data_IF_289210683542
#
_entry.id   IF_289210683542
#
_cell.length_a   1.000
_cell.length_b   1.000
_cell.length_c   1.000
_cell.angle_alpha   90.00
_cell.angle_beta   90.00
_cell.angle_gamma   90.00
#
_symmetry.space_group_name_H-M   'P 1'
#
loop_
_entity.id
_entity.type
_entity.pdbx_description
1 polymer ?
#
# COMPACT_ATOMS: atom_id res chain seq x y z
N UNK A 1 -5.43 1.07 78.26
CA UNK A 1 -4.60 -0.15 78.58
C UNK A 1 -5.34 -1.14 77.29
N UNK A 2 -3.70 -1.15 76.81
CA UNK A 2 -3.50 -1.69 75.63
C UNK A 2 -4.19 -1.05 74.07
N UNK A 3 -2.46 -0.03 74.01
CA UNK A 3 -1.98 -0.06 73.03
C UNK A 3 -2.08 -1.28 71.84
N UNK A 4 -3.10 -0.40 70.74
CA UNK A 4 -2.73 -0.95 69.18
C UNK A 4 -1.39 -0.94 69.06
N UNK A 5 -0.73 -2.20 69.18
CA UNK A 5 0.64 -2.27 68.35
C UNK A 5 0.89 -1.28 67.17
N UNK A 6 1.48 -0.60 67.38
CA UNK A 6 2.15 -0.18 65.71
C UNK A 6 2.93 -1.32 65.82
N UNK A 7 3.11 -2.18 65.03
CA UNK A 7 4.01 -2.92 64.32
C UNK A 7 4.99 -2.12 63.56
N UNK A 8 5.91 -1.75 64.36
CA UNK A 8 6.29 -1.34 63.94
C UNK A 8 7.60 -2.23 63.59
N UNK A 9 7.53 -3.01 62.02
CA UNK A 9 8.87 -4.04 61.74
C UNK A 9 9.98 -3.43 62.00
N UNK A 10 10.95 -3.78 62.72
CA UNK A 10 12.01 -3.31 63.29
C UNK A 10 12.94 -4.27 62.32
N UNK A 11 14.02 -3.50 62.02
CA UNK A 11 14.72 -4.10 60.59
C UNK A 11 15.51 -5.14 60.89
N UNK A 12 15.48 -6.07 62.07
CA UNK A 12 15.39 -7.19 62.48
C UNK A 12 15.04 -8.27 61.86
N UNK A 13 13.85 -8.08 61.36
CA UNK A 13 12.87 -8.89 61.36
C UNK A 13 12.17 -9.82 59.25
N UNK A 14 13.14 -9.01 58.50
CA UNK A 14 12.85 -9.26 57.42
C UNK A 14 13.93 -10.40 56.96
N UNK A 15 13.49 -11.68 56.25
CA UNK A 15 14.10 -12.46 55.30
C UNK A 15 14.90 -12.23 54.71
N UNK A 16 14.50 -11.10 53.64
CA UNK A 16 14.58 -10.83 51.97
C UNK A 16 13.88 -9.56 51.79
N UNK A 17 14.74 -8.58 50.92
CA UNK A 17 14.53 -7.38 50.29
C UNK A 17 14.24 -7.68 48.72
N UNK A 18 13.43 -7.16 48.09
CA UNK A 18 12.95 -7.60 46.98
C UNK A 18 12.50 -5.82 45.91
N UNK A 19 13.32 -5.92 45.14
CA UNK A 19 12.97 -4.75 44.34
C UNK A 19 11.79 -5.07 43.21
N UNK A 20 10.97 -4.61 42.44
CA UNK A 20 10.08 -4.43 41.27
C UNK A 20 10.13 -3.64 40.60
N UNK A 21 9.62 -3.58 39.21
CA UNK A 21 8.54 -2.34 38.44
C UNK A 21 7.33 -2.17 39.13
N UNK A 22 7.34 -0.96 39.34
CA UNK A 22 5.80 -0.43 40.02
C UNK A 22 4.91 0.06 38.74
N UNK A 23 4.09 -1.14 39.13
CA UNK A 23 2.58 -0.59 38.15
C UNK A 23 2.21 0.68 38.60
N UNK A 24 1.01 1.36 37.54
CA UNK A 24 0.32 2.42 37.98
C UNK A 24 -0.53 2.03 38.99
N UNK A 25 -1.34 0.70 39.04
CA UNK A 25 -1.73 0.31 39.90
C UNK A 25 -1.46 0.41 41.73
N UNK A 26 0.00 -0.19 41.35
CA UNK A 26 0.54 0.04 42.99
C UNK A 26 1.05 1.43 42.78
N UNK A 27 1.76 2.32 42.36
CA UNK A 27 1.59 3.74 42.22
C UNK A 27 0.39 4.44 43.31
N UNK A 28 -0.61 3.90 42.28
CA UNK A 28 -1.64 4.63 43.06
C UNK A 28 -2.07 4.37 44.60
N UNK A 29 -1.84 2.76 45.07
CA UNK A 29 -1.97 2.33 46.72
C UNK A 29 -1.06 3.16 47.33
N UNK A 30 -0.39 3.59 47.12
CA UNK A 30 0.83 3.95 47.85
C UNK A 30 0.52 5.80 48.02
N UNK A 31 -0.53 6.13 47.26
CA UNK A 31 -0.64 7.67 47.18
C UNK A 31 -2.21 7.74 48.02
N UNK A 32 -1.71 8.86 48.87
CA UNK A 32 -2.99 9.47 49.74
C UNK A 32 -4.04 10.58 48.69
N UNK A 33 -3.69 10.67 47.44
CA UNK A 33 -4.04 11.57 46.82
C UNK A 33 -3.60 12.06 45.72
N UNK A 34 -4.30 13.10 44.25
CA UNK A 34 -3.41 13.24 43.31
C UNK A 34 -3.65 14.90 43.58
N UNK A 35 -2.19 15.63 43.22
CA UNK A 35 -1.55 16.48 43.11
C UNK A 35 -1.89 17.17 41.73
N UNK A 36 -3.15 18.01 41.83
CA UNK A 36 -3.28 18.39 40.03
C UNK A 36 -2.69 19.89 40.11
N UNK A 37 -2.39 20.50 41.67
CA UNK A 37 -2.31 22.07 41.52
C UNK A 37 -0.50 22.19 41.71
N UNK A 38 0.33 23.31 40.53
CA UNK A 38 1.50 23.65 40.75
C UNK A 38 2.36 24.45 42.14
N UNK A 39 1.05 25.23 43.11
CA UNK A 39 1.41 25.64 43.84
C UNK A 39 1.77 25.13 44.89
N UNK A 40 2.75 25.75 45.78
CA UNK A 40 3.30 25.04 47.03
C UNK A 40 2.76 25.44 48.45
N UNK A 41 3.00 26.88 48.39
CA UNK A 41 2.64 27.41 49.61
C UNK A 41 2.12 29.02 49.30
N UNK A 42 0.84 29.54 50.51
CA UNK A 42 0.74 31.08 50.12
C UNK A 42 1.68 31.71 50.54
N UNK A 43 2.04 32.69 49.66
CA UNK A 43 3.19 33.53 50.32
C UNK A 43 2.65 34.19 51.62
N UNK A 44 1.57 35.24 51.78
CA UNK A 44 0.61 35.66 52.71
C UNK A 44 0.40 35.07 53.99
N UNK A 45 0.02 33.92 54.00
CA UNK A 45 -0.42 33.01 55.00
C UNK A 45 0.44 31.89 55.50
N UNK A 46 1.54 31.99 54.93
CA UNK A 46 2.73 31.07 55.22
C UNK A 46 1.44 29.30 55.29
N UNK A 47 0.68 29.10 54.50
CA UNK A 47 -0.21 27.99 54.36
C UNK A 47 0.15 27.26 53.31
N UNK A 48 -0.08 25.61 53.51
CA UNK A 48 -0.10 24.97 52.48
C UNK A 48 -1.22 25.54 51.29
N UNK A 49 -1.04 25.35 49.80
CA UNK A 49 -2.48 25.34 49.27
C UNK A 49 -3.17 24.08 48.70
N UNK A 50 -4.33 24.45 48.75
CA UNK A 50 -5.15 22.89 48.79
C UNK A 50 -4.84 22.43 47.18
N UNK A 51 -4.25 20.73 46.91
CA UNK A 51 -4.66 20.19 46.05
C UNK A 51 -3.03 20.47 45.49
N UNK A 52 -2.11 21.13 45.78
CA UNK A 52 -0.54 21.49 45.55
C UNK A 52 0.10 20.68 46.13
N UNK A 53 1.69 20.96 46.28
CA UNK A 53 2.87 20.16 46.20
C UNK A 53 2.78 19.84 48.07
N UNK A 54 2.31 20.77 48.78
CA UNK A 54 2.40 20.85 50.11
C UNK A 54 1.08 20.56 50.73
N UNK A 55 0.19 19.93 49.49
CA UNK A 55 -1.50 20.07 50.67
C UNK A 55 -1.63 19.06 51.69
N UNK A 56 -2.28 19.67 52.19
CA UNK A 56 -2.55 18.91 54.62
C UNK A 56 -3.35 17.80 53.52
N UNK A 57 -4.59 17.83 52.85
CA UNK A 57 -5.43 16.73 52.80
C UNK A 57 -4.78 15.20 52.19
N UNK A 58 -3.34 15.22 51.35
CA UNK A 58 -2.94 14.50 50.62
C UNK A 58 -1.72 13.75 51.66
N UNK A 59 -0.90 14.34 52.03
CA UNK A 59 0.16 14.51 52.36
C UNK A 59 0.13 14.43 54.42
N UNK A 60 -0.85 15.03 55.09
CA UNK A 60 -1.29 15.00 56.29
C UNK A 60 -0.66 16.38 56.93
N UNK A 61 -1.09 16.79 58.39
CA UNK A 61 -1.08 18.31 58.47
C UNK A 61 0.36 18.91 58.79
N UNK A 62 0.49 20.07 59.03
CA UNK A 62 1.55 20.68 58.88
C UNK A 62 2.06 20.54 60.68
N UNK A 63 1.06 21.14 61.28
CA UNK A 63 0.88 20.78 63.26
C UNK A 63 0.42 20.01 63.64
N UNK A 64 0.67 18.95 64.71
CA UNK A 64 0.29 17.78 65.38
C UNK A 64 -1.23 17.83 65.65
N UNK A 65 -1.94 16.84 65.30
CA UNK A 65 -3.76 16.97 65.76
C UNK A 65 -4.60 18.14 65.68
N UNK A 66 -3.91 18.93 64.20
CA UNK A 66 -4.24 20.17 63.94
C UNK A 66 -4.93 19.94 62.54
N UNK A 67 -6.43 20.27 61.82
CA UNK A 67 -6.54 20.24 60.31
C UNK A 67 -6.25 21.42 60.00
N UNK A 68 -6.42 21.66 58.43
CA UNK A 68 -5.92 23.09 57.73
C UNK A 68 -7.21 23.75 58.06
N UNK A 69 -8.37 23.71 58.66
CA UNK A 69 -9.22 24.98 58.41
C UNK A 69 -9.08 25.57 59.82
N UNK A 70 -8.52 24.84 60.98
CA UNK A 70 -8.85 24.55 62.08
C UNK A 70 -9.63 24.54 62.82
N UNK A 71 -10.96 23.70 62.24
CA UNK A 71 -12.10 22.98 63.24
C UNK A 71 -11.90 22.24 64.11
N UNK A 72 -11.15 20.80 63.37
CA UNK A 72 -10.85 19.74 64.86
C UNK A 72 -9.54 20.32 64.72
N UNK A 73 -9.12 20.15 66.26
CA UNK A 73 -7.81 21.05 67.21
C UNK A 73 -7.84 20.12 68.19
N UNK A 74 -6.31 19.17 68.50
CA UNK A 74 -5.72 18.40 70.01
C UNK A 74 -6.31 16.94 70.03
N UNK A 75 -5.32 16.12 70.48
CA UNK A 75 -5.34 15.08 70.65
C UNK A 75 -7.17 14.41 70.63
N UNK A 76 -8.18 14.92 70.81
CA UNK A 76 -9.15 14.36 71.26
C UNK A 76 -10.02 14.12 69.68
N UNK A 77 -8.98 14.59 68.75
CA UNK A 77 -9.69 13.90 67.28
C UNK A 77 -9.43 13.77 66.47
N UNK A 78 -8.05 12.98 67.34
CA UNK A 78 -7.22 11.59 66.22
C UNK A 78 -7.72 10.86 65.48
N UNK A 79 -7.60 10.77 64.29
CA UNK A 79 -8.01 10.01 63.05
C UNK A 79 -9.64 10.04 62.18
N UNK A 80 -9.90 11.60 63.24
CA UNK A 80 -10.85 12.01 62.74
C UNK A 80 -10.74 12.72 60.68
N UNK A 81 -11.09 12.40 59.67
CA UNK A 81 -10.88 13.53 58.66
C UNK A 81 -11.99 14.57 58.60
N UNK A 82 -11.74 15.85 58.30
CA UNK A 82 -12.37 16.77 58.42
C UNK A 82 -13.27 17.09 56.98
N UNK A 83 -14.00 17.02 57.49
CA UNK A 83 -15.73 17.26 56.51
C UNK A 83 -15.89 18.78 55.52
N UNK A 84 -14.46 19.93 56.34
CA UNK A 84 -14.17 20.87 55.91
C UNK A 84 -13.24 21.17 54.42
N UNK A 85 -12.26 20.34 54.95
CA UNK A 85 -10.53 20.65 54.48
C UNK A 85 -10.25 19.23 54.18
N UNK A 86 -10.64 18.19 54.19
CA UNK A 86 -10.74 16.78 54.00
C UNK A 86 -9.40 16.50 55.00
N UNK A 87 -8.56 17.28 55.74
CA UNK A 87 -7.60 16.61 56.24
C UNK A 87 -7.27 15.38 57.32
N UNK A 88 -6.75 14.32 57.62
CA UNK A 88 -6.86 14.04 58.84
C UNK A 88 -5.76 14.46 60.02
N UNK A 89 -6.50 14.41 61.19
CA UNK A 89 -6.31 14.60 61.66
C UNK A 89 -5.15 13.67 62.51
N UNK A 90 -4.25 13.99 62.50
CA UNK A 90 -3.17 13.10 63.00
C UNK A 90 -1.21 13.79 63.34
N UNK A 91 -0.50 12.93 63.77
CA UNK A 91 1.06 14.03 63.96
C UNK A 91 1.44 14.14 62.75
N UNK A 92 2.39 15.18 62.54
CA UNK A 92 3.31 15.82 61.68
C UNK A 92 4.02 14.91 60.63
N UNK A 93 4.29 13.86 61.76
CA UNK A 93 5.44 13.21 61.11
C UNK A 93 4.88 12.20 59.73
N UNK A 94 3.72 11.70 60.23
CA UNK A 94 3.40 11.31 58.38
C UNK A 94 4.22 12.15 57.67
N UNK A 95 3.73 13.23 56.97
CA UNK A 95 4.38 13.79 55.86
C UNK A 95 5.72 13.31 55.58
N UNK A 96 6.29 12.53 56.65
CA UNK A 96 7.34 12.19 56.02
C UNK A 96 7.53 10.57 55.09
N UNK A 97 6.31 9.96 55.03
CA UNK A 97 5.78 8.72 55.20
C UNK A 97 5.39 8.64 53.86
N UNK A 98 3.51 9.50 53.74
CA UNK A 98 2.65 10.00 53.07
C UNK A 98 3.34 10.16 51.47
N UNK A 99 2.81 9.37 50.37
CA UNK A 99 3.27 9.96 49.18
C UNK A 99 1.52 10.42 48.04
N UNK A 100 2.07 11.69 47.41
CA UNK A 100 1.61 11.66 46.54
C UNK A 100 1.53 11.04 44.80
N UNK A 101 0.60 11.33 44.00
CA UNK A 101 0.69 11.30 43.00
C UNK A 101 0.11 12.12 41.78
N UNK A 102 1.03 12.22 40.63
CA UNK A 102 -0.09 13.04 39.53
C UNK A 102 -0.24 11.96 38.48
N UNK A 103 -1.62 11.96 37.80
CA UNK A 103 -1.96 11.36 36.44
C UNK A 103 -1.63 12.62 35.68
N UNK A 104 -0.50 11.76 34.57
CA UNK A 104 -0.02 12.41 34.05
C UNK A 104 -0.92 11.95 32.25
N UNK A 105 -1.23 13.52 31.72
CA UNK A 105 -1.80 13.61 30.25
C UNK A 105 -1.85 12.77 29.38
N UNK A 106 -0.44 12.67 29.25
CA UNK A 106 0.25 11.58 28.18
C UNK A 106 0.80 10.56 28.87
N UNK A 107 1.01 9.13 28.03
CA UNK A 107 2.22 8.50 28.76
C UNK A 107 3.58 9.10 28.47
N UNK A 108 4.76 9.21 29.49
CA UNK A 108 6.22 9.16 29.48
C UNK A 108 6.98 8.06 29.77
N UNK A 109 8.18 7.78 29.03
CA UNK A 109 8.92 6.57 29.09
C UNK A 109 9.71 6.62 30.06
N UNK A 110 10.22 5.78 31.29
CA UNK A 110 11.29 6.08 32.43
C UNK A 110 12.37 6.50 31.55
N UNK A 111 13.24 7.54 32.06
CA UNK A 111 14.42 7.67 31.60
C UNK A 111 15.81 6.33 31.45
N UNK A 112 15.40 5.76 33.28
CA UNK A 112 16.84 4.77 32.93
C UNK A 112 16.36 3.27 31.87
N UNK A 113 15.59 2.90 31.48
CA UNK A 113 15.15 2.32 30.40
C UNK A 113 15.24 2.45 28.93
N UNK A 114 15.54 3.42 28.29
CA UNK A 114 15.64 4.36 27.56
C UNK A 114 17.03 5.17 27.04
N UNK A 115 17.62 5.58 28.12
CA UNK A 115 18.64 6.43 27.82
C UNK A 115 19.97 5.67 28.23
N UNK A 116 19.62 4.77 29.24
CA UNK A 116 20.87 3.99 30.01
C UNK A 116 21.65 3.01 28.64
N UNK A 117 22.68 2.78 28.70
CA UNK A 117 23.36 1.52 28.15
C UNK A 117 24.01 0.52 28.46
N UNK A 118 23.28 -0.54 27.74
CA UNK A 118 22.51 -0.29 26.70
C UNK A 118 21.00 -0.27 27.13
N UNK A 119 19.92 0.30 26.32
CA UNK A 119 18.71 0.66 26.81
C UNK A 119 18.01 -0.82 26.87
N UNK A 120 17.00 -1.06 28.15
CA UNK A 120 16.25 -2.19 28.13
C UNK A 120 14.95 -2.44 26.59
N UNK A 121 14.59 -1.44 27.12
CA UNK A 121 13.42 -0.99 25.65
C UNK A 121 14.40 -1.12 24.61
N UNK A 122 15.25 -0.29 24.23
CA UNK A 122 15.98 -0.85 22.95
C UNK A 122 16.47 -2.46 22.50
N UNK A 123 16.61 -2.89 23.50
CA UNK A 123 16.48 -4.22 23.45
C UNK A 123 15.62 -5.29 23.21
N UNK A 124 14.45 -4.66 24.18
CA UNK A 124 13.24 -5.55 23.58
C UNK A 124 12.55 -5.21 23.10
N UNK A 125 12.61 -4.21 22.20
CA UNK A 125 11.75 -4.36 21.21
C UNK A 125 12.66 -4.17 19.71
N UNK A 126 13.80 -4.55 19.83
CA UNK A 126 15.05 -4.72 18.79
C UNK A 126 15.53 -3.76 18.07
N UNK A 127 15.33 -2.47 18.61
CA UNK A 127 15.37 -1.40 17.79
C UNK A 127 16.91 -0.64 18.60
N UNK A 128 17.36 0.38 17.75
CA UNK A 128 18.37 1.05 18.02
C UNK A 128 17.71 2.19 18.84
N UNK A 129 18.58 2.78 19.44
CA UNK A 129 18.64 4.10 20.74
C UNK A 129 18.45 5.38 19.34
N UNK A 130 19.32 5.28 18.58
CA UNK A 130 18.66 6.43 17.70
C UNK A 130 17.66 7.04 17.56
N UNK A 131 16.92 5.47 16.84
CA UNK A 131 15.57 5.55 16.15
C UNK A 131 14.25 5.39 17.71
N UNK A 132 14.71 5.02 18.61
CA UNK A 132 13.83 5.30 20.01
C UNK A 132 13.75 6.55 20.01
N UNK A 133 14.76 7.38 20.01
CA UNK A 133 14.79 8.78 20.60
C UNK A 133 14.25 9.38 19.86
N UNK A 134 14.21 9.45 18.31
CA UNK A 134 13.57 10.29 17.73
C UNK A 134 11.81 9.89 17.41
N UNK A 135 11.84 8.85 17.97
CA UNK A 135 10.14 8.11 18.33
C UNK A 135 10.13 9.34 19.68
N UNK A 136 10.23 8.88 20.95
CA UNK A 136 10.03 9.53 21.95
C UNK A 136 10.34 11.21 22.28
N UNK A 137 11.03 11.38 21.21
CA UNK A 137 10.65 13.05 21.42
C UNK A 137 9.84 14.34 19.75
N UNK A 138 8.84 13.02 19.36
CA UNK A 138 8.12 13.36 18.41
C UNK A 138 8.65 13.84 17.45
N UNK A 139 9.77 13.59 16.73
CA UNK A 139 10.41 14.22 15.32
C UNK A 139 10.35 12.99 14.79
N UNK A 140 10.01 11.19 14.95
CA UNK A 140 9.75 10.50 13.63
C UNK A 140 8.21 9.80 14.46
N UNK A 141 7.43 9.06 13.33
CA UNK A 141 6.79 8.32 14.06
C UNK A 141 6.70 6.36 13.59
N UNK A 142 6.01 5.62 14.36
CA UNK A 142 6.17 3.92 14.25
C UNK A 142 4.89 3.57 14.25
N UNK A 143 4.87 2.81 13.31
CA UNK A 143 3.62 1.82 13.09
C UNK A 143 3.35 0.48 14.29
N UNK A 144 2.46 1.47 14.80
CA UNK A 144 2.10 0.59 16.88
C UNK A 144 1.43 -0.61 16.02
N UNK A 145 0.58 -1.02 15.40
CA UNK A 145 -0.41 -2.54 14.72
C UNK A 145 -0.26 -2.38 13.55
N UNK A 146 -0.46 -3.28 12.81
CA UNK A 146 -1.02 -3.84 11.44
C UNK A 146 -2.02 -4.60 11.27
N UNK A 147 -2.98 -4.23 10.37
CA UNK A 147 -4.38 -5.09 11.03
C UNK A 147 -4.34 -6.36 9.43
N UNK A 148 -3.87 -7.46 9.77
CA UNK A 148 -4.15 -8.37 8.55
C UNK A 148 -5.28 -8.58 7.71
N UNK A 149 -6.40 -8.40 8.20
CA UNK A 149 -7.90 -8.38 7.65
C UNK A 149 -8.33 -7.39 6.62
N UNK A 150 -7.93 -5.95 7.19
CA UNK A 150 -7.92 -4.70 6.49
C UNK A 150 -6.78 -4.91 5.66
N UNK A 151 -5.17 -5.72 5.02
CA UNK A 151 -4.76 -5.83 4.44
C UNK A 151 -4.96 -6.53 3.38
N UNK A 152 -5.56 -7.85 3.62
CA UNK A 152 -6.26 -9.24 2.96
C UNK A 152 -7.09 -7.77 2.00
N UNK A 153 -8.49 -7.12 2.96
CA UNK A 153 -9.48 -6.81 1.99
C UNK A 153 -8.66 -5.53 0.78
N UNK A 154 -7.90 -4.37 1.37
CA UNK A 154 -7.24 -3.90 0.53
C UNK A 154 -6.21 -4.43 -0.78
N UNK A 155 -5.93 -5.78 -0.86
CA UNK A 155 -5.13 -6.42 -1.91
C UNK A 155 -6.13 -7.23 -2.47
N UNK A 156 -7.20 -7.55 -2.23
CA UNK A 156 -8.58 -8.05 -2.94
C UNK A 156 -9.32 -6.77 -3.84
N UNK A 157 -9.15 -5.46 -3.09
CA UNK A 157 -9.19 -4.56 -4.11
C UNK A 157 -8.48 -3.93 -4.84
N UNK A 158 -7.58 -3.92 -4.73
CA UNK A 158 -6.32 -3.79 -5.42
C UNK A 158 -6.66 -4.78 -7.21
N UNK A 159 -6.62 -5.85 -6.28
CA UNK A 159 -6.85 -6.90 -7.87
C UNK A 159 -7.86 -6.69 -8.71
N UNK A 160 -8.88 -6.96 -7.81
CA UNK A 160 -10.44 -5.87 -8.34
C UNK A 160 -10.09 -4.60 -9.45
N UNK A 161 -9.75 -4.00 -8.41
CA UNK A 161 -9.46 -2.51 -9.41
C UNK A 161 -8.74 -2.73 -10.65
N UNK A 162 -7.45 -3.71 -10.75
CA UNK A 162 -6.59 -4.09 -11.76
C UNK A 162 -7.31 -4.39 -13.11
N UNK A 163 -8.11 -5.42 -12.74
CA UNK A 163 -9.01 -6.56 -13.39
C UNK A 163 -9.80 -5.97 -14.04
N UNK A 164 -10.61 -4.68 -13.57
CA UNK A 164 -11.87 -4.06 -13.92
C UNK A 164 -11.16 -2.96 -15.51
N UNK A 165 -9.98 -2.17 -14.73
CA UNK A 165 -9.25 -1.09 -15.67
C UNK A 165 -8.66 -2.54 -17.33
N UNK A 166 -8.22 -3.99 -16.94
CA UNK A 166 -7.65 -4.32 -18.16
C UNK A 166 -8.45 -4.97 -18.88
N UNK A 167 -9.76 -5.02 -18.14
CA UNK A 167 -11.09 -5.56 -19.31
C UNK A 167 -11.50 -4.44 -20.57
N UNK A 168 -11.32 -2.98 -19.03
CA UNK A 168 -12.07 -1.77 -20.11
C UNK A 168 -10.63 -1.19 -21.18
N UNK A 169 -9.57 -1.56 -20.64
CA UNK A 169 -8.18 -1.71 -22.40
C UNK A 169 -8.49 -2.39 -23.39
N UNK A 170 -8.65 -3.93 -22.83
CA UNK A 170 -8.90 -4.84 -23.89
C UNK A 170 -9.84 -4.62 -24.65
N UNK A 171 -11.19 -3.93 -23.74
CA UNK A 171 -12.22 -3.90 -24.72
C UNK A 171 -12.38 -2.92 -25.75
N UNK A 172 -11.37 -1.61 -25.09
CA UNK A 172 -11.47 -0.37 -26.01
C UNK A 172 -10.54 -1.16 -27.43
N UNK A 173 -9.22 -1.75 -27.30
CA UNK A 173 -8.33 -2.25 -28.13
C UNK A 173 -9.30 -2.60 -29.26
N UNK A 174 -10.17 -4.15 -28.57
CA UNK A 174 -10.93 -4.91 -29.42
C UNK A 174 -11.64 -4.49 -30.40
N UNK A 175 -12.33 -3.53 -29.71
CA UNK A 175 -13.35 -2.22 -30.96
C UNK A 175 -12.68 -1.69 -31.89
N UNK A 176 -11.24 -1.18 -31.17
CA UNK A 176 -10.51 -0.36 -32.58
C UNK A 176 -10.12 -1.74 -33.76
N UNK A 177 -9.69 -2.67 -33.30
CA UNK A 177 -9.55 -3.91 -34.01
C UNK A 177 -10.57 -4.67 -35.36
N UNK A 178 -11.57 -4.50 -34.24
CA UNK A 178 -12.96 -4.83 -34.98
C UNK A 178 -13.47 -3.33 -36.53
N UNK A 179 -12.88 -2.54 -35.48
CA UNK A 179 -13.68 -1.15 -36.71
C UNK A 179 -12.57 -1.52 -37.72
N UNK A 180 -11.21 -1.41 -37.88
CA UNK A 180 -10.24 -2.04 -38.85
C UNK A 180 -10.52 -3.12 -39.63
N UNK A 181 -10.98 -4.10 -39.21
CA UNK A 181 -11.69 -5.55 -40.30
C UNK A 181 -12.34 -5.31 -40.67
N UNK A 182 -13.71 -4.23 -39.92
CA UNK A 182 -14.84 -3.85 -41.03
C UNK A 182 -14.07 -3.16 -41.86
N UNK A 183 -13.35 -2.30 -41.97
CA UNK A 183 -12.84 -0.97 -43.11
C UNK A 183 -12.49 -1.97 -44.11
N UNK A 184 -11.43 -2.73 -43.66
CA UNK A 184 -10.71 -3.65 -44.76
C UNK A 184 -11.08 -4.72 -45.42
N UNK A 185 -13.05 -4.87 -44.89
CA UNK A 185 -13.69 -5.88 -45.49
C UNK A 185 -14.24 -4.71 -46.64
N UNK A 186 -14.61 -3.99 -46.27
CA UNK A 186 -14.90 -2.40 -46.90
C UNK A 186 -14.64 -2.49 -48.30
N UNK A 187 -13.29 -2.44 -47.99
CA UNK A 187 -12.21 -1.67 -49.16
C UNK A 187 -11.94 -3.03 -50.23
N UNK A 188 -11.51 -4.66 -49.45
CA UNK A 188 -11.69 -5.72 -50.27
C UNK A 188 -12.94 -5.77 -51.31
N UNK A 189 -14.14 -5.90 -50.65
CA UNK A 189 -15.53 -5.98 -50.96
C UNK A 189 -15.71 -4.94 -52.16
N UNK A 190 -15.12 -3.53 -52.31
CA UNK A 190 -15.33 -2.80 -53.57
C UNK A 190 -13.92 -3.23 -54.69
N UNK A 191 -13.29 -3.67 -53.96
CA UNK A 191 -12.01 -3.65 -55.42
C UNK A 191 -12.35 -5.28 -55.73
N UNK A 192 -12.96 -6.30 -55.15
CA UNK A 192 -13.31 -7.31 -55.58
C UNK A 192 -14.26 -7.41 -56.34
N UNK A 193 -15.53 -6.50 -56.44
CA UNK A 193 -16.59 -5.56 -57.15
C UNK A 193 -15.84 -5.38 -58.42
N UNK A 194 -14.84 -4.44 -58.74
CA UNK A 194 -14.06 -4.13 -59.81
C UNK A 194 -13.15 -5.16 -60.11
N UNK A 195 -12.90 -6.02 -60.02
CA UNK A 195 -12.33 -7.27 -60.23
C UNK A 195 -13.10 -8.29 -60.93
N UNK A 196 -14.57 -8.31 -60.57
CA UNK A 196 -15.40 -8.84 -61.05
C UNK A 196 -15.72 -8.65 -62.35
N UNK A 197 -16.04 -7.22 -62.36
CA UNK A 197 -16.53 -6.28 -63.87
C UNK A 197 -15.65 -6.36 -64.48
N UNK A 198 -14.27 -6.20 -64.20
CA UNK A 198 -13.32 -6.23 -65.75
C UNK A 198 -13.00 -7.31 -65.88
N UNK A 199 -13.45 -8.77 -65.30
CA UNK A 199 -13.22 -10.12 -65.81
C UNK A 199 -14.93 -10.26 -66.25
N UNK A 200 -15.55 -9.64 -65.97
CA UNK A 200 -17.06 -9.57 -66.94
C UNK A 200 -17.26 -9.17 -68.07
N UNK A 201 -16.21 -7.98 -68.19
CA UNK A 201 -16.22 -7.38 -69.43
C UNK A 201 -15.40 -7.94 -70.74
N UNK A 202 -14.27 -8.57 -69.83
CA UNK A 202 -13.36 -8.87 -71.10
C UNK A 202 -13.93 -10.67 -71.49
N UNK A 203 -14.85 -11.10 -70.64
CA UNK A 203 -15.03 -12.59 -70.87
C UNK A 203 -15.88 -12.02 -71.97
N UNK A 204 -16.93 -10.91 -71.62
CA UNK A 204 -18.19 -10.43 -72.97
C UNK A 204 -17.52 -10.13 -74.07
N UNK A 205 -16.39 -9.49 -74.12
CA UNK A 205 -15.22 -9.15 -75.21
C UNK A 205 -15.29 -10.46 -76.24
N UNK A 206 -14.02 -11.49 -75.32
CA UNK A 206 -13.86 -12.59 -75.75
C UNK A 206 -14.97 -13.76 -76.30
N UNK A 207 -16.19 -13.66 -75.44
CA UNK A 207 -17.53 -14.31 -76.26
C UNK A 207 -17.92 -13.28 -77.84
N UNK A 208 -18.02 -12.25 -77.70
CA UNK A 208 -18.37 -11.40 -78.66
C UNK A 208 -17.27 -11.69 -80.18
N UNK A 209 -16.03 -12.06 -79.63
CA UNK A 209 -14.71 -11.78 -80.81
C UNK A 209 -14.96 -13.14 -80.92
N UNK A 210 -14.99 -14.19 -80.58
CA UNK A 210 -14.99 -15.37 -81.13
C UNK A 210 -16.36 -15.93 -81.41
N UNK A 211 -17.62 -15.28 -81.42
CA UNK A 211 -18.37 -15.77 -82.02
C UNK A 211 -18.15 -15.34 -83.18
N UNK A 212 -17.77 -13.70 -83.37
CA UNK A 212 -17.57 -13.00 -85.13
C UNK A 212 -16.54 -13.93 -85.46
N UNK A 213 -15.35 -14.65 -85.24
CA UNK A 213 -14.70 -15.94 -85.55
C UNK A 213 -15.08 -16.80 -86.09
N UNK A 214 -16.19 -17.42 -85.21
CA UNK A 214 -16.68 -18.69 -85.76
C UNK A 214 -17.88 -18.43 -86.50
N UNK A 215 -18.48 -17.55 -86.60
CA UNK A 215 -19.19 -17.14 -87.76
C UNK A 215 -18.37 -17.15 -89.00
N UNK A 216 -17.26 -16.61 -89.05
CA UNK A 216 -16.80 -16.58 -90.21
C UNK A 216 -16.05 -18.23 -90.84
N UNK A 217 -15.36 -18.43 -89.97
CA UNK A 217 -15.14 -20.17 -89.92
C UNK A 217 -16.42 -20.82 -90.27
N UNK A 218 -17.60 -20.50 -90.14
CA UNK A 218 -18.85 -21.65 -90.24
C UNK A 218 -19.22 -21.24 -92.10
N UNK A 219 -18.57 -19.82 -92.31
CA UNK A 219 -19.61 -19.41 -93.45
C UNK A 219 -18.32 -19.16 -94.53
N UNK A 220 -16.89 -19.94 -94.17
CA UNK A 220 -15.79 -20.73 -94.53
C UNK A 220 -15.89 -22.12 -94.87
N UNK A 221 -16.16 -22.63 -93.93
CA UNK A 221 -16.75 -24.22 -93.80
C UNK A 221 -17.68 -24.60 -94.74
N UNK A 222 -18.82 -23.92 -95.08
CA UNK A 222 -20.11 -23.81 -95.90
C UNK A 222 -19.71 -23.78 -97.50
N UNK A 223 -18.56 -22.76 -97.50
CA UNK A 223 -18.19 -22.23 -99.20
C UNK A 223 -17.28 -23.44 -99.64
N UNK A 224 -16.31 -23.92 -98.37
CA UNK A 224 -15.78 -25.77 -98.69
C UNK A 224 -16.24 -26.42 -98.85
N UNK A 225 -17.10 -26.94 -98.10
CA UNK A 225 -17.91 -28.03 -98.41
C UNK A 225 -18.89 -28.05 -100.17
N UNK A 226 -19.95 -26.35 -100.69
CA UNK A 226 -20.41 -26.15 -101.48
C UNK A 226 -19.51 -26.32 -102.78
N UNK A 227 -18.33 -26.07 -102.57
CA UNK A 227 -17.21 -26.33 -103.69
C UNK A 227 -16.36 -27.35 -103.41
N UNK A 228 -16.40 -28.34 -102.88
CA UNK A 228 -15.74 -30.11 -102.99
C UNK A 228 -15.42 -30.65 -104.41
N UNK A 229 -14.42 -30.97 -104.54
CA UNK A 229 -14.09 -31.30 -106.24
C UNK A 229 -14.12 -30.19 -107.21
N UNK A 230 -14.32 -28.75 -106.97
CA UNK A 230 -13.56 -27.60 -108.41
C UNK A 230 -12.43 -27.02 -107.76
N UNK A 231 -12.01 -26.81 -109.14
CA UNK A 231 -10.61 -25.93 -108.91
C UNK A 231 -11.01 -24.63 -108.73
N UNK A 232 -9.93 -24.04 -107.52
CA UNK A 232 -10.52 -22.21 -107.20
C UNK A 232 -9.77 -21.52 -108.49
N UNK A 233 -10.58 -20.36 -108.60
CA UNK A 233 -10.38 -19.39 -109.56
C UNK A 233 -9.47 -17.95 -108.87
N UNK A 234 -9.58 -17.82 -107.36
CA UNK A 234 -8.81 -17.34 -106.59
C UNK A 234 -8.64 -17.71 -105.07
N UNK A 235 -7.74 -17.13 -104.76
CA UNK A 235 -7.09 -18.34 -102.67
C UNK A 235 -8.27 -17.80 -101.92
N UNK A 236 -8.55 -19.10 -101.20
CA UNK A 236 -9.55 -18.83 -99.99
C UNK A 236 -8.45 -18.36 -98.84
N UNK A 237 -9.39 -17.29 -98.87
CA UNK A 237 -8.69 -16.47 -97.31
C UNK A 237 -9.18 -16.69 -96.17
N UNK A 238 -8.90 -17.05 -94.90
CA UNK A 238 -9.71 -16.48 -93.63
C UNK A 238 -9.29 -15.68 -93.43
N UNK A 239 -10.21 -14.36 -93.63
CA UNK A 239 -10.24 -13.31 -93.27
C UNK A 239 -9.69 -13.13 -92.45
N UNK A 240 -10.12 -13.20 -90.71
CA UNK A 240 -9.93 -12.93 -89.65
C UNK A 240 -7.85 -13.03 -89.43
N UNK A 241 -7.25 -14.11 -89.82
CA UNK A 241 -5.49 -13.84 -89.89
C UNK A 241 -5.57 -14.28 -90.90
N UNK A 242 -5.92 -13.60 -92.44
CA UNK A 242 -5.60 -13.36 -93.66
C UNK A 242 -4.87 -14.55 -94.42
N UNK A 243 -5.10 -15.88 -93.23
CA UNK A 243 -4.55 -16.64 -94.26
C UNK A 243 -5.17 -17.61 -95.13
N UNK A 244 -4.11 -18.10 -96.22
CA UNK A 244 -4.44 -19.09 -97.22
C UNK A 244 -4.55 -20.52 -97.04
N UNK A 245 -6.12 -20.46 -96.89
CA UNK A 245 -6.44 -21.71 -97.05
C UNK A 245 -6.48 -22.89 -98.38
N UNK A 246 -6.37 -21.98 -99.03
CA UNK A 246 -6.15 -22.95 -100.81
C UNK A 246 -5.99 -22.21 -101.45
N UNK A 247 -4.90 -22.22 -102.01
CA UNK A 247 -4.41 -21.55 -103.60
C UNK A 247 -4.91 -21.37 -104.58
N UNK A 248 -4.76 -20.51 -105.70
CA UNK A 248 -5.18 -20.43 -106.95
C UNK A 248 -4.75 -21.94 -107.95
N UNK A 249 -6.26 -22.55 -108.16
CA UNK A 249 -5.89 -23.84 -109.22
C UNK A 249 -6.28 -25.13 -107.93
N UNK A 250 -5.86 -24.88 -106.60
CA UNK A 250 -5.91 -25.73 -106.05
C UNK A 250 -7.23 -26.87 -105.96
N UNK A 251 -7.50 -28.49 -105.63
CA UNK A 251 -8.48 -29.29 -105.56
C UNK A 251 -9.05 -29.38 -104.23
N UNK A 252 -10.32 -28.62 -103.81
CA UNK A 252 -10.48 -28.51 -102.48
C UNK A 252 -11.21 -30.34 -101.81
N UNK A 253 -10.41 -30.57 -100.89
CA UNK A 253 -10.51 -32.05 -100.29
C UNK A 253 -10.87 -32.28 -98.70
N UNK A 254 -10.63 -32.88 -97.78
CA UNK A 254 -10.62 -33.09 -96.33
C UNK A 254 -9.80 -32.26 -96.26
N UNK A 255 -8.55 -32.33 -96.27
CA UNK A 255 -7.02 -31.76 -96.29
C UNK A 255 -7.16 -30.04 -95.77
N UNK A 256 -8.35 -29.56 -96.28
CA UNK A 256 -8.40 -28.14 -96.25
C UNK A 256 -9.08 -27.50 -95.06
N UNK A 257 -9.95 -28.53 -95.22
CA UNK A 257 -11.08 -28.78 -94.13
C UNK A 257 -10.22 -28.85 -92.20
N UNK A 258 -9.43 -29.85 -92.14
CA UNK A 258 -8.18 -30.04 -91.16
C UNK A 258 -7.31 -28.68 -90.66
N UNK A 259 -6.57 -28.01 -92.01
CA UNK A 259 -5.84 -26.68 -92.17
C UNK A 259 -6.67 -25.57 -91.61
N UNK A 260 -7.90 -25.44 -92.17
CA UNK A 260 -9.51 -24.44 -91.60
C UNK A 260 -9.01 -24.46 -90.19
N UNK A 261 -9.64 -25.72 -89.28
CA UNK A 261 -10.11 -26.06 -87.90
C UNK A 261 -8.55 -25.78 -87.48
N UNK A 262 -7.78 -26.41 -87.86
CA UNK A 262 -6.35 -25.94 -86.96
C UNK A 262 -5.56 -24.41 -86.90
N UNK A 263 -6.15 -23.30 -87.84
CA UNK A 263 -5.69 -22.15 -88.21
C UNK A 263 -6.78 -21.84 -87.41
N UNK A 264 -8.28 -21.67 -86.85
CA UNK A 264 -9.05 -21.50 -86.40
C UNK A 264 -9.24 -21.82 -85.05
N UNK A 265 -8.20 -23.02 -84.47
CA UNK A 265 -7.84 -23.47 -82.97
C UNK A 265 -6.77 -22.57 -82.54
N UNK A 266 -5.87 -22.29 -83.57
CA UNK A 266 -4.48 -21.21 -83.32
C UNK A 266 -5.15 -20.04 -83.04
N UNK A 267 -5.99 -19.59 -84.32
CA UNK A 267 -5.89 -18.10 -84.01
C UNK A 267 -7.51 -17.91 -82.57
N UNK A 268 -8.24 -19.03 -82.56
CA UNK A 268 -9.31 -18.87 -80.99
C UNK A 268 -7.66 -18.88 -79.80
N UNK A 269 -6.93 -19.68 -79.83
CA UNK A 269 -5.71 -20.52 -78.52
C UNK A 269 -4.88 -18.77 -78.21
N UNK A 270 -4.78 -17.98 -79.34
CA UNK A 270 -3.82 -16.83 -79.52
C UNK A 270 -4.94 -15.61 -79.03
N UNK A 271 -6.04 -15.14 -79.45
CA UNK A 271 -7.15 -14.38 -78.76
C UNK A 271 -7.31 -14.64 -77.64
N UNK A 272 -7.55 -16.38 -76.91
CA UNK A 272 -7.57 -16.16 -75.54
C UNK A 272 -6.59 -16.21 -74.92
N UNK A 273 -5.04 -16.09 -75.47
CA UNK A 273 -3.89 -15.55 -74.77
C UNK A 273 -4.27 -14.21 -74.34
N UNK A 274 -3.85 -13.23 -75.93
CA UNK A 274 -4.09 -11.82 -75.73
C UNK A 274 -5.23 -11.47 -74.44
N UNK A 275 -6.21 -12.12 -74.64
CA UNK A 275 -7.11 -11.54 -73.51
C UNK A 275 -6.63 -11.81 -71.86
N UNK A 276 -5.89 -13.77 -71.62
CA UNK A 276 -5.69 -13.81 -70.71
C UNK A 276 -4.51 -12.76 -70.46
N UNK A 277 -3.63 -12.22 -71.14
CA UNK A 277 -2.46 -11.27 -70.62
C UNK A 277 -3.25 -9.89 -70.37
N UNK A 278 -4.02 -9.50 -71.37
CA UNK A 278 -4.91 -8.37 -70.54
C UNK A 278 -5.73 -8.25 -69.45
N UNK A 279 -6.05 -9.84 -69.15
CA UNK A 279 -6.87 -9.89 -67.84
C UNK A 279 -5.69 -9.34 -66.57
N UNK A 280 -5.00 -10.49 -66.56
CA UNK A 280 -3.57 -10.46 -65.83
C UNK A 280 -3.07 -8.81 -65.37
N UNK A 281 -2.48 -8.30 -66.94
CA UNK A 281 -2.40 -6.50 -66.79
C UNK A 281 -3.72 -5.78 -66.13
N UNK A 282 -4.53 -5.92 -66.07
CA UNK A 282 -5.58 -5.50 -65.62
C UNK A 282 -5.59 -5.45 -64.40
N UNK A 283 -5.93 -6.88 -63.65
CA UNK A 283 -6.25 -7.43 -62.50
C UNK A 283 -5.07 -7.42 -61.51
N UNK A 284 -3.39 -7.25 -61.73
CA UNK A 284 -2.64 -7.33 -61.06
C UNK A 284 -2.44 -5.74 -60.14
N UNK A 285 -3.15 -4.31 -60.60
CA UNK A 285 -2.84 -3.26 -60.15
C UNK A 285 -3.74 -3.50 -58.75
N UNK A 286 -5.14 -4.04 -59.16
CA UNK A 286 -6.26 -4.08 -58.13
C UNK A 286 -5.61 -5.23 -56.97
N UNK A 287 -5.29 -6.35 -57.61
CA UNK A 287 -4.85 -7.36 -56.46
C UNK A 287 -3.73 -6.66 -56.00
N UNK A 288 -3.09 -6.39 -56.44
CA UNK A 288 -1.76 -5.30 -55.25
C UNK A 288 -2.40 -4.43 -54.36
N UNK A 289 -3.57 -3.76 -54.63
CA UNK A 289 -4.28 -2.74 -54.07
C UNK A 289 -4.81 -3.43 -52.90
N UNK A 290 -5.53 -4.68 -52.69
CA UNK A 290 -5.96 -5.58 -51.92
C UNK A 290 -5.13 -6.30 -50.97
N UNK A 291 -3.67 -6.07 -51.30
CA UNK A 291 -2.51 -7.03 -50.63
C UNK A 291 -2.16 -5.75 -49.39
N UNK A 292 -1.87 -4.23 -50.69
CA UNK A 292 -1.62 -3.13 -49.60
C UNK A 292 -2.20 -2.98 -48.42
N UNK A 293 -3.83 -3.03 -48.76
CA UNK A 293 -4.44 -2.61 -47.43
C UNK A 293 -4.98 -3.92 -46.60
N UNK A 294 -4.58 -4.93 -46.84
CA UNK A 294 -3.97 -6.33 -45.54
C UNK A 294 -2.91 -5.71 -44.71
N UNK A 295 -1.58 -5.62 -45.98
CA UNK A 295 -0.66 -5.43 -44.92
C UNK A 295 -1.04 -3.63 -43.93
N UNK A 296 -1.40 -2.66 -45.07
CA UNK A 296 -1.68 -1.31 -43.71
C UNK A 296 -2.85 -1.69 -42.21
N UNK A 297 -3.59 -2.51 -42.84
CA UNK A 297 -4.29 -2.83 -42.07
C UNK A 297 -3.84 -3.90 -40.79
N UNK A 298 -3.43 -5.06 -41.35
CA UNK A 298 -2.41 -5.69 -40.12
C UNK A 298 -1.13 -4.82 -39.37
N UNK A 299 -0.51 -3.97 -39.91
CA UNK A 299 0.38 -3.31 -39.32
C UNK A 299 -0.10 -1.92 -38.08
N UNK A 300 -1.63 -1.69 -38.86
CA UNK A 300 -1.93 -0.99 -38.05
C UNK A 300 -2.76 -1.84 -36.41
N UNK A 301 -3.55 -3.02 -36.80
CA UNK A 301 -3.52 -3.70 -35.79
C UNK A 301 -2.51 -4.26 -34.68
N UNK A 302 -1.28 -4.35 -35.73
CA UNK A 302 -0.22 -4.93 -34.90
C UNK A 302 0.57 -3.57 -33.72
N UNK A 303 0.45 -2.56 -34.24
CA UNK A 303 0.59 -1.43 -33.39
C UNK A 303 -0.35 -1.23 -31.89
N UNK A 304 -1.80 -1.26 -32.15
CA UNK A 304 -2.88 -1.39 -30.96
C UNK A 304 -2.06 -2.77 -30.25
N UNK A 305 -2.36 -3.77 -30.41
CA UNK A 305 -1.82 -4.71 -29.76
C UNK A 305 -0.47 -4.71 -29.02
N UNK A 306 0.72 -3.85 -29.67
CA UNK A 306 1.63 -3.58 -28.69
C UNK A 306 1.23 -2.52 -27.85
N UNK A 307 0.61 -2.04 -28.34
CA UNK A 307 0.18 -0.85 -27.29
C UNK A 307 -0.47 -0.89 -26.10
N UNK A 308 -1.63 -2.06 -26.46
CA UNK A 308 -2.09 -2.76 -25.07
C UNK A 308 -1.44 -3.75 -24.19
N UNK A 309 -0.43 -4.40 -24.67
CA UNK A 309 0.57 -5.22 -24.32
C UNK A 309 1.91 -4.32 -23.53
N UNK A 310 1.90 -3.12 -23.84
CA UNK A 310 2.62 -2.02 -22.92
C UNK A 310 1.83 -1.34 -22.02
N UNK A 311 0.46 -0.94 -22.10
CA UNK A 311 -0.31 -0.28 -21.01
C UNK A 311 -0.91 -1.55 -19.93
N UNK A 312 -1.45 -2.00 -20.44
CA UNK A 312 -1.22 -3.43 -19.55
C UNK A 312 -0.02 -4.31 -18.51
N UNK A 313 0.97 -4.11 -19.76
CA UNK A 313 2.47 -4.08 -18.72
C UNK A 313 2.60 -2.99 -17.55
N UNK A 314 2.00 -1.73 -17.78
CA UNK A 314 2.32 -0.68 -16.68
C UNK A 314 1.37 -0.95 -15.85
N UNK A 315 -0.42 -1.12 -15.63
CA UNK A 315 -0.69 -1.09 -15.04
C UNK A 315 -0.45 -2.40 -14.23
N UNK A 316 -0.05 -3.46 -14.34
CA UNK A 316 0.64 -5.04 -13.85
C UNK A 316 1.75 -4.05 -12.94
N UNK A 317 2.64 -3.54 -14.09
CA UNK A 317 4.16 -2.87 -12.83
C UNK A 317 3.33 -1.71 -11.66
N UNK A 318 2.58 -1.09 -11.40
CA UNK A 318 1.74 -0.04 -10.48
C UNK A 318 1.21 -1.32 -9.54
N UNK A 319 -0.04 -2.13 -10.02
CA UNK A 319 -0.17 -3.39 -9.16
C UNK A 319 0.96 -3.56 -8.43
N UNK A 320 1.79 -4.35 -8.47
CA UNK A 320 2.92 -5.25 -8.11
C UNK A 320 3.87 -3.68 -6.99
N UNK A 321 4.01 -2.76 -7.74
CA UNK A 321 4.29 -1.68 -6.39
C UNK A 321 3.62 -1.21 -5.53
N UNK A 322 2.40 -0.94 -5.37
CA UNK A 322 1.43 -0.99 -4.93
C UNK A 322 1.40 -2.25 -3.84
N UNK A 323 1.10 -3.42 -3.77
CA UNK A 323 1.53 -4.66 -3.30
C UNK A 323 2.71 -5.12 -2.66
N UNK A 324 3.70 -4.51 -2.83
CA UNK A 324 4.96 -4.70 -2.08
C UNK A 324 5.02 -3.23 -1.45
N UNK A 325 4.52 -2.16 -1.69
CA UNK A 325 4.04 -1.37 -0.49
C UNK A 325 3.35 -1.70 0.67
N UNK A 326 2.21 -2.54 0.55
CA UNK A 326 1.22 -3.22 1.84
C UNK A 326 1.76 -3.88 2.44
N UNK A 327 2.59 -4.58 1.24
CA UNK A 327 3.02 -6.04 2.26
C UNK A 327 4.45 -5.98 2.94
N UNK A 328 5.04 -4.49 2.65
CA UNK A 328 6.29 -4.37 3.04
C UNK A 328 5.92 -3.40 4.58
N UNK A 329 4.72 -2.86 4.53
CA UNK A 329 4.36 -2.79 6.18
C UNK A 329 4.57 -3.27 7.34
N UNK A 330 5.19 -3.16 8.48
CA UNK A 330 5.62 -4.14 9.18
C UNK A 330 5.47 -3.05 10.51
N UNK A 331 4.89 -3.82 11.55
CA UNK A 331 5.62 -3.18 13.04
C UNK A 331 6.63 -3.02 13.53
N UNK A 332 6.69 -1.66 14.22
CA UNK A 332 8.22 -1.40 14.31
C UNK A 332 8.76 -0.69 13.01
N UNK A 333 7.89 -0.58 12.30
CA UNK A 333 8.47 0.41 11.10
C UNK A 333 8.60 1.89 11.29
N UNK A 334 9.76 2.83 10.88
CA UNK A 334 9.41 4.04 11.51
C UNK A 334 9.62 4.38 9.89
N UNK A 335 8.23 6.28 10.45
CA UNK A 335 8.18 6.73 9.05
C UNK A 335 8.28 7.96 9.29
N UNK A 336 8.38 8.80 8.86
CA UNK A 336 8.63 10.40 8.74
C UNK A 336 7.32 11.10 8.07
N UNK A 337 7.23 12.46 8.28
CA UNK A 337 5.70 12.70 8.34
C UNK A 337 4.78 12.63 6.60
N UNK A 338 6.17 13.00 5.56
CA UNK A 338 5.22 13.11 4.23
C UNK A 338 4.92 12.22 3.95
N UNK A 339 5.55 10.65 3.98
CA UNK A 339 5.82 9.38 3.83
C UNK A 339 4.41 8.68 4.60
N UNK A 340 4.04 8.88 5.86
CA UNK A 340 3.17 8.71 6.63
C UNK A 340 1.80 9.43 6.39
N UNK A 341 2.02 10.56 5.49
CA UNK A 341 0.63 11.59 4.82
C UNK A 341 -0.25 10.01 3.70
N UNK A 342 1.41 9.91 2.85
CA UNK A 342 0.88 9.39 1.47
C UNK A 342 0.48 7.60 2.06
N UNK A 343 0.92 7.13 2.43
CA UNK A 343 0.64 5.40 3.30
C UNK A 343 -0.51 5.57 3.99
N UNK A 344 -1.30 6.96 4.95
CA UNK A 344 -2.37 7.09 5.41
C UNK A 344 -3.37 7.33 4.38
N UNK A 345 -3.11 8.24 3.04
CA UNK A 345 -4.28 8.21 2.24
C UNK A 345 -4.33 7.23 1.13
N UNK A 346 -3.01 6.14 1.08
CA UNK A 346 -3.37 5.07 0.56
C UNK A 346 -4.14 4.09 1.26
N UNK A 347 -3.31 3.60 2.07
CA UNK A 347 -3.76 2.96 3.37
C UNK A 347 -4.12 2.63 4.45
N UNK A 348 -4.72 4.01 5.14
CA UNK A 348 -5.26 4.65 6.89
C UNK A 348 -5.92 3.50 7.53
N UNK A 349 -6.78 2.31 6.86
CA UNK A 349 -7.52 1.39 7.53
C UNK A 349 -6.45 0.40 8.16
N UNK A 350 -5.56 0.22 6.97
CA UNK A 350 -4.34 -1.40 7.08
C UNK A 350 -3.75 -0.88 8.17
N UNK A 351 -3.08 0.00 9.04
CA UNK A 351 -1.93 -0.16 9.63
C UNK A 351 -2.57 1.60 10.65
N UNK A 352 -1.72 1.29 12.31
CA UNK A 352 -2.19 2.77 13.27
C UNK A 352 -0.69 2.70 12.92
N UNK A 353 0.12 4.17 13.28
CA UNK A 353 0.96 4.94 13.34
C UNK A 353 1.00 5.91 14.56
N UNK A 354 1.61 5.58 15.37
CA UNK A 354 1.91 7.36 16.38
C UNK A 354 3.18 7.29 16.53
N UNK A 355 3.76 8.35 18.02
CA UNK A 355 4.65 8.99 17.98
C UNK A 355 4.62 9.19 19.58
N UNK A 356 6.03 9.35 19.98
CA UNK A 356 5.75 9.87 21.46
C UNK A 356 5.82 8.14 22.64
N UNK A 357 5.90 8.46 23.62
CA UNK A 357 5.73 7.12 24.12
C UNK A 357 4.69 6.07 24.30
N UNK A 358 3.78 7.28 23.71
CA UNK A 358 2.30 6.24 23.87
C UNK A 358 2.65 5.33 22.68
N UNK A 359 3.22 5.67 21.95
CA UNK A 359 3.31 4.66 20.68
C UNK A 359 4.06 3.51 21.10
N UNK A 360 4.94 3.51 21.57
CA UNK A 360 5.83 2.32 22.70
C UNK A 360 4.87 1.64 23.84
N UNK A 361 3.99 2.47 24.41
CA UNK A 361 3.20 2.18 25.11
C UNK A 361 2.26 0.97 24.70
N UNK A 362 1.10 1.66 23.65
CA UNK A 362 0.24 0.61 22.66
C UNK A 362 1.12 -0.81 22.50
N UNK A 363 2.45 -0.73 21.51
CA UNK A 363 3.11 -1.68 21.16
C UNK A 363 3.59 -2.48 22.46
N UNK A 364 3.87 -1.92 23.22
CA UNK A 364 4.31 -3.23 25.00
C UNK A 364 3.49 -3.40 25.10
N UNK A 365 1.78 -3.24 25.19
CA UNK A 365 0.33 -3.93 25.85
C UNK A 365 0.36 -4.71 24.86
N UNK A 366 0.56 -4.68 23.62
CA UNK A 366 -0.01 -6.32 22.51
C UNK A 366 1.09 -6.73 22.57
N UNK A 367 2.37 -7.05 23.21
CA UNK A 367 3.68 -7.49 23.18
C UNK A 367 3.32 -9.01 24.08
N UNK A 368 3.50 -10.19 23.27
CA UNK A 368 3.45 -11.61 23.80
C UNK A 368 4.77 -11.87 24.01
N UNK A 369 4.82 -11.57 25.61
CA UNK A 369 6.40 -11.88 26.10
C UNK A 369 6.98 -13.96 25.96
N UNK A 370 6.17 -14.60 25.57
CA UNK A 370 6.04 -16.29 25.65
C UNK A 370 6.07 -16.17 24.33
N UNK A 371 5.67 -15.70 23.11
CA UNK A 371 5.54 -16.34 21.94
C UNK A 371 6.92 -16.04 21.59
N UNK A 372 7.71 -14.13 21.91
CA UNK A 372 8.81 -13.65 21.73
C UNK A 372 9.68 -14.32 21.89
N UNK A 373 9.70 -15.41 23.28
CA UNK A 373 10.58 -16.06 23.81
C UNK A 373 10.77 -17.21 23.00
N UNK A 374 10.28 -17.92 22.87
CA UNK A 374 9.70 -19.16 21.94
C UNK A 374 10.74 -18.90 20.71
N UNK A 375 10.33 -17.79 19.54
CA UNK A 375 10.99 -17.22 18.76
C UNK A 375 12.36 -17.02 18.98
N UNK A 376 12.62 -16.44 20.42
CA UNK A 376 14.17 -15.68 20.58
C UNK A 376 15.29 -17.47 20.76
N UNK A 377 14.50 -18.30 21.08
CA UNK A 377 14.80 -19.29 21.72
C UNK A 377 15.02 -20.36 20.39
N UNK A 378 14.58 -20.30 18.90
CA UNK A 378 14.51 -20.80 18.07
C UNK A 378 15.73 -20.17 17.55
N UNK A 379 16.06 -18.42 17.35
CA UNK A 379 16.68 -17.97 16.62
C UNK A 379 18.40 -18.31 17.30
N UNK A 380 18.53 -18.63 18.94
CA UNK A 380 19.63 -18.68 19.50
C UNK A 380 20.33 -20.20 19.03
N UNK A 381 19.49 -20.94 18.67
CA UNK A 381 19.40 -22.15 19.06
C UNK A 381 20.00 -22.79 17.08
N UNK A 382 19.51 -22.50 16.17
CA UNK A 382 19.02 -22.67 14.67
C UNK A 382 19.77 -21.36 13.48
N UNK A 383 19.47 -20.08 14.42
CA UNK A 383 20.13 -19.05 13.57
C UNK A 383 21.31 -19.47 13.03
N UNK A 384 21.96 -18.53 11.82
CA UNK A 384 23.20 -19.23 10.67
C UNK A 384 24.02 -18.13 11.51
N UNK A 385 23.95 -17.10 11.59
CA UNK A 385 24.53 -16.26 11.92
C UNK A 385 25.20 -15.84 13.38
N UNK A 386 26.46 -16.15 13.94
CA UNK A 386 26.87 -15.63 14.77
C UNK A 386 26.00 -14.26 16.10
N UNK A 387 26.42 -13.21 15.10
CA UNK A 387 26.21 -12.02 15.21
C UNK A 387 24.46 -12.00 15.92
N UNK A 388 23.56 -12.69 14.90
CA UNK A 388 21.76 -12.60 14.98
C UNK A 388 21.50 -13.46 16.46
N UNK A 389 22.80 -14.54 16.66
CA UNK A 389 22.70 -15.26 17.87
C UNK A 389 22.57 -14.59 18.77
N UNK A 390 24.03 -13.62 18.87
CA UNK A 390 24.43 -12.51 20.17
C UNK A 390 23.39 -11.62 20.22
N UNK A 391 22.74 -11.35 19.23
CA UNK A 391 21.82 -10.10 19.85
C UNK A 391 20.23 -11.04 20.30
N UNK A 392 20.36 -12.14 19.58
CA UNK A 392 18.91 -12.67 20.24
C UNK A 392 19.51 -13.03 21.60
N UNK A 393 20.29 -13.75 22.06
CA UNK A 393 20.83 -14.43 23.59
C UNK A 393 20.42 -12.77 24.48
N UNK A 394 21.10 -11.61 23.88
CA UNK A 394 21.01 -10.58 24.91
C UNK A 394 19.33 -10.20 24.76
N UNK A 395 18.40 -10.00 24.21
CA UNK A 395 17.07 -9.59 24.03
C UNK A 395 16.06 -10.89 25.05
N UNK A 396 16.69 -12.03 24.41
CA UNK A 396 16.22 -13.43 25.23
C UNK A 396 16.71 -13.38 26.72
N UNK A 397 17.06 -12.67 27.43
CA UNK A 397 17.75 -12.06 28.82
C UNK A 397 16.67 -11.31 29.23
N UNK A 398 16.36 -10.28 28.70
CA UNK A 398 15.74 -9.53 29.14
C UNK A 398 13.94 -10.09 29.17
N UNK A 399 14.01 -10.85 28.12
CA UNK A 399 12.33 -11.04 28.07
C UNK A 399 12.17 -12.11 29.04
N UNK A 400 13.23 -13.12 29.44
CA UNK A 400 12.88 -14.00 30.25
C UNK A 400 13.17 -13.39 31.84
N UNK A 401 13.51 -12.35 32.15
CA UNK A 401 13.38 -11.42 33.52
C UNK A 401 12.46 -11.01 33.74
N UNK A 402 11.41 -10.59 32.12
CA UNK A 402 10.37 -10.13 32.42
C UNK A 402 9.09 -11.07 32.77
N UNK A 403 9.41 -12.13 31.99
CA UNK A 403 8.93 -13.42 32.50
C UNK A 403 8.34 -13.85 33.65
N UNK A 404 9.73 -14.35 34.29
CA UNK A 404 10.11 -14.70 35.45
C UNK A 404 9.73 -14.32 36.98
N UNK A 405 9.84 -12.60 36.43
CA UNK A 405 9.61 -11.68 37.73
C UNK A 405 7.75 -11.26 37.74
N UNK A 406 7.13 -11.72 36.63
CA UNK A 406 5.27 -10.83 36.56
C UNK A 406 5.51 -9.33 36.00
N UNK A 407 7.09 -9.31 35.57
CA UNK A 407 6.74 -7.71 35.47
C UNK A 407 6.02 -7.37 34.12
N UNK A 408 5.24 -6.97 33.48
CA UNK A 408 4.51 -6.12 32.27
C UNK A 408 5.66 -5.05 31.74
N UNK A 409 5.60 -4.97 30.49
CA UNK A 409 6.94 -4.75 30.05
C UNK A 409 6.58 -2.75 29.94
N UNK A 410 5.24 -2.94 29.55
CA UNK A 410 4.36 -1.46 29.17
C UNK A 410 4.95 -0.39 31.09
N UNK A 411 5.24 -1.08 32.39
CA UNK A 411 5.54 -0.49 33.52
C UNK A 411 6.42 0.28 33.15
N UNK A 412 7.73 -0.07 31.98
CA UNK A 412 8.88 1.09 31.86
C UNK A 412 8.34 2.25 31.20
N UNK A 413 6.66 2.54 30.62
CA UNK A 413 5.69 3.81 30.11
C UNK A 413 5.04 4.25 31.08
N UNK A 414 5.31 5.65 32.39
CA UNK A 414 4.42 6.18 33.23
C UNK A 414 3.20 6.89 32.44
N UNK A 415 2.39 6.23 33.43
CA UNK A 415 1.15 7.03 33.13
C UNK A 415 0.67 7.44 34.24
N UNK A 416 1.11 7.09 35.85
CA UNK A 416 1.13 8.36 36.84
C UNK A 416 2.61 8.01 37.42
N UNK A 417 3.07 9.36 38.19
CA UNK A 417 4.02 9.42 38.50
C UNK A 417 4.10 9.60 40.02
N UNK A 418 4.76 9.11 41.06
CA UNK A 418 4.68 9.03 42.08
C UNK A 418 5.23 10.86 42.51
N UNK A 419 4.66 11.77 43.81
CA UNK A 419 5.50 12.86 44.18
C UNK A 419 5.66 12.21 45.72
N UNK A 420 6.98 12.23 45.88
CA UNK A 420 7.86 12.00 47.41
C UNK A 420 7.27 13.06 48.38
N UNK A 421 7.00 12.38 49.52
CA UNK A 421 6.88 13.16 50.49
C UNK A 421 7.24 14.52 50.62
N UNK A 422 6.46 15.61 51.11
CA UNK A 422 7.08 17.19 51.51
C UNK A 422 8.22 17.06 52.09
N UNK A 423 8.38 16.64 53.08
CA UNK A 423 9.63 16.70 54.31
C UNK A 423 11.09 15.83 54.11
N UNK A 424 10.89 15.04 52.97
CA UNK A 424 11.82 15.06 51.98
C UNK A 424 12.40 15.92 51.16
N UNK A 425 11.49 16.98 50.83
CA UNK A 425 12.06 18.05 49.48
C UNK A 425 11.18 19.46 50.54
N UNK A 426 11.84 20.06 51.33
CA UNK A 426 11.87 20.89 52.21
C UNK A 426 11.66 22.08 51.60
N UNK A 427 10.63 23.12 52.47
CA UNK A 427 10.72 24.22 52.08
C UNK A 427 10.86 25.35 52.83
N UNK A 428 12.01 25.91 53.36
CA UNK A 428 12.29 26.86 54.08
C UNK A 428 12.11 28.41 54.36
N UNK A 429 11.54 29.03 55.26
CA UNK A 429 11.42 30.52 55.07
C UNK A 429 13.06 30.95 55.71
N UNK A 430 13.35 32.00 54.94
CA UNK A 430 14.40 32.12 55.33
C UNK A 430 14.70 33.72 55.99
N UNK A 431 15.28 34.07 57.01
CA UNK A 431 15.22 35.64 56.98
C UNK A 431 14.90 36.51 56.29
N UNK A 432 14.51 37.54 56.18
CA UNK A 432 13.87 38.50 55.39
C UNK A 432 12.73 37.91 54.47
N UNK A 433 12.12 37.21 54.84
CA UNK A 433 11.11 36.77 54.11
C UNK A 433 11.19 36.08 53.14
N UNK A 434 12.51 35.95 52.16
CA UNK A 434 12.68 34.31 51.10
C UNK A 434 12.04 32.92 51.49
N UNK A 435 12.42 32.13 50.65
CA UNK A 435 12.22 30.88 50.94
C UNK A 435 13.20 30.33 50.27
N UNK A 436 13.71 29.35 50.36
CA UNK A 436 14.73 28.16 50.49
C UNK A 436 13.46 27.30 50.07
N UNK A 437 13.74 26.52 48.78
CA UNK A 437 13.11 25.31 47.91
C UNK A 437 14.00 24.11 47.48
N UNK A 438 13.61 23.15 48.14
CA UNK A 438 14.42 21.82 47.07
C UNK A 438 14.20 22.02 45.06
N UNK A 439 14.95 21.91 44.89
CA UNK A 439 15.28 21.67 43.52
C UNK A 439 14.03 20.79 42.63
N UNK A 440 13.58 19.35 43.70
CA UNK A 440 12.64 18.50 43.57
C UNK A 440 11.21 19.50 43.26
N UNK A 441 11.21 20.13 44.19
CA UNK A 441 9.58 20.71 44.26
C UNK A 441 9.42 22.02 42.70
N UNK A 442 10.52 22.68 41.78
CA UNK A 442 10.38 22.92 40.74
C UNK A 442 10.10 22.05 39.39
N UNK A 443 10.98 20.96 39.70
CA UNK A 443 10.77 19.86 38.84
C UNK A 443 9.34 19.19 38.81
N UNK A 444 9.03 19.14 40.27
CA UNK A 444 7.20 18.58 40.13
C UNK A 444 6.28 19.93 39.48
N UNK A 445 6.46 20.85 39.77
CA UNK A 445 6.13 21.91 39.78
C UNK A 445 6.09 22.18 37.95
N UNK A 446 7.32 21.81 37.28
CA UNK A 446 6.91 22.00 35.63
C UNK A 446 6.87 20.97 35.32
N UNK A 447 6.42 19.72 35.84
CA UNK A 447 5.70 18.34 34.97
C UNK A 447 4.02 18.42 35.55
N UNK A 448 3.39 18.80 36.25
CA UNK A 448 2.25 19.72 37.06
C UNK A 448 2.16 20.81 35.63
N UNK A 449 2.25 21.58 35.34
CA UNK A 449 2.46 22.74 34.78
C UNK A 449 2.52 22.69 33.38
N UNK A 450 3.13 21.37 32.63
CA UNK A 450 3.29 20.67 31.65
C UNK A 450 2.16 19.88 31.41
N UNK A 451 1.49 19.23 32.04
CA UNK A 451 0.52 17.98 32.46
C UNK A 451 -1.12 18.71 31.92
N UNK A 452 -1.16 19.82 32.79
CA UNK A 452 -2.30 20.74 32.79
C UNK A 452 -2.54 21.30 31.35
N UNK A 453 -1.59 21.85 31.24
CA UNK A 453 -1.52 22.65 30.02
C UNK A 453 -1.87 21.65 28.59
N UNK A 454 -1.43 20.28 28.95
CA UNK A 454 -1.64 19.09 27.61
C UNK A 454 -3.02 18.67 28.00
N UNK A 455 -3.68 18.59 28.78
CA UNK A 455 -5.00 18.86 28.98
C UNK A 455 -5.93 19.51 29.01
N UNK A 456 -5.73 20.78 28.88
CA UNK A 456 -6.31 21.81 28.89
C UNK A 456 -6.25 21.88 26.96
N UNK A 457 -5.08 21.76 26.29
CA UNK A 457 -5.17 21.69 24.91
C UNK A 457 -5.79 20.72 24.38
N UNK A 458 -5.65 19.31 24.79
CA UNK A 458 -6.30 18.34 24.90
C UNK A 458 -8.20 18.55 24.44
N UNK A 459 -8.61 18.97 25.56
CA UNK A 459 -9.78 20.14 25.80
C UNK A 459 -10.41 21.09 24.98
N UNK A 460 -9.67 21.56 24.39
CA UNK A 460 -10.08 22.41 22.93
C UNK A 460 -9.84 21.84 21.74
N UNK A 461 -9.37 20.72 21.33
CA UNK A 461 -9.08 19.74 20.32
C UNK A 461 -7.65 19.89 19.65
#
# INVERSE_FOLDING_TARGET
>A
MNDREEHVLEARDFRSLRISLASPEQIRSWSYGEVTKPETINYRRLRPEKDGLFCEAIFGPTKDWQCYCGKYKNVRYKGIVCDKCGVEVTRSSVRRERMGHIELAAPVAHIWYTRRVPSYLGILLDISKRKMDRVLYFAQYVITHVDEEARQKALKRLDGEFEEQREQLEAVAQEGITALEQRLAQEEAQIQEQLEKVRAQLDEELAAVTERVIKEAQALQKKIEDRQGKTLRAPLVFKPTGAIVAEKGATLGREHLTLLNQIVQDHLSQLEAEVQARQEEMTAPLEADIEYWREATADEIARIKVQLHSDIAELRARLNADREELLGLAELQFLNEPRLRELKSKWGQVFKAGMGAEAFYEVLCNLDLDKLAEELWREVRHGRSKQRRKKATKRLRVVEALRKSGNRPEWMILTVLPVIPPDLRPMVQLDGGRFATSDLNDLYRRVINRSNRLKRLLELG
#
